data_IF_669628107333
#
_entry.id   IF_669628107333
#
_cell.length_a   1.000
_cell.length_b   1.000
_cell.length_c   1.000
_cell.angle_alpha   90.00
_cell.angle_beta   90.00
_cell.angle_gamma   90.00
#
_symmetry.space_group_name_H-M   'P 1'
#
loop_
_entity.id
_entity.type
_entity.pdbx_description
1 polymer ?
#
# COMPACT_ATOMS: atom_id res chain seq x y z
N UNK A 1 67.84 -12.27 13.71
CA UNK A 1 65.98 -12.38 14.01
C UNK A 1 65.32 -12.40 13.04
N UNK A 2 64.73 -13.36 12.03
CA UNK A 2 64.32 -13.91 11.25
C UNK A 2 63.00 -14.48 10.88
N UNK A 3 61.91 -13.73 10.57
CA UNK A 3 60.42 -13.98 10.85
C UNK A 3 59.93 -15.35 9.76
N UNK A 4 59.60 -16.21 10.62
CA UNK A 4 59.06 -17.20 10.05
C UNK A 4 57.68 -17.00 9.54
N UNK A 5 57.98 -17.12 8.59
CA UNK A 5 56.44 -16.79 7.24
C UNK A 5 55.95 -18.35 7.61
N UNK A 6 54.35 -18.32 7.92
CA UNK A 6 53.80 -20.05 7.67
C UNK A 6 53.50 -20.08 6.38
N UNK A 7 53.77 -21.46 5.81
CA UNK A 7 53.33 -21.58 4.46
C UNK A 7 51.96 -21.51 4.43
N UNK A 8 51.67 -21.03 3.10
CA UNK A 8 49.38 -21.06 3.25
C UNK A 8 49.49 -22.32 2.59
N UNK A 9 48.49 -22.71 3.47
CA UNK A 9 47.74 -24.17 3.63
C UNK A 9 47.47 -24.52 1.83
N UNK A 10 47.62 -25.76 1.50
CA UNK A 10 47.21 -26.37 0.84
C UNK A 10 45.74 -26.63 0.37
N UNK A 11 45.34 -25.87 -1.33
CA UNK A 11 44.54 -25.89 -1.39
C UNK A 11 43.11 -27.30 -1.36
N UNK A 12 44.04 -28.89 -1.32
CA UNK A 12 43.52 -29.85 -1.50
C UNK A 12 43.36 -30.54 0.16
N UNK A 13 43.66 -29.49 0.69
CA UNK A 13 43.37 -30.53 2.51
C UNK A 13 41.70 -29.46 2.41
N UNK A 14 41.68 -28.34 2.32
CA UNK A 14 39.59 -27.99 1.81
C UNK A 14 38.75 -28.48 1.08
N UNK A 15 39.55 -29.53 0.23
CA UNK A 15 38.75 -30.81 -0.66
C UNK A 15 38.30 -31.25 -0.12
N UNK A 16 39.18 -32.04 1.16
CA UNK A 16 38.97 -33.13 2.14
C UNK A 16 37.97 -32.83 2.96
N UNK A 17 37.82 -31.92 3.68
CA UNK A 17 36.84 -31.75 4.53
C UNK A 17 35.34 -30.94 4.49
N UNK A 18 35.49 -30.89 2.86
CA UNK A 18 34.31 -30.56 2.63
C UNK A 18 33.15 -31.74 1.87
N UNK A 19 34.01 -32.94 1.56
CA UNK A 19 33.50 -34.41 1.60
C UNK A 19 33.06 -35.10 2.94
N UNK A 20 33.47 -34.42 4.22
CA UNK A 20 33.34 -35.73 5.17
C UNK A 20 31.74 -34.65 5.99
N UNK A 21 31.79 -33.57 5.68
CA UNK A 21 30.54 -32.53 6.18
C UNK A 21 29.75 -32.54 4.92
N UNK A 22 28.35 -33.32 5.40
CA UNK A 22 27.50 -33.97 4.22
C UNK A 22 26.77 -32.98 3.87
N UNK A 23 27.13 -31.86 2.85
CA UNK A 23 26.43 -30.54 2.73
C UNK A 23 26.61 -30.90 0.96
N UNK A 24 25.31 -31.49 0.75
CA UNK A 24 24.45 -31.54 -0.58
C UNK A 24 24.46 -29.96 -0.64
N UNK A 25 25.36 -29.48 -1.49
CA UNK A 25 25.37 -28.33 -2.16
C UNK A 25 23.55 -28.29 -3.11
N UNK A 26 22.65 -27.43 -2.68
CA UNK A 26 21.66 -27.77 -3.08
C UNK A 26 21.28 -27.31 -4.39
N UNK A 27 21.77 -27.53 -5.70
CA UNK A 27 21.46 -26.96 -6.99
C UNK A 27 19.87 -26.19 -7.05
N UNK A 28 19.96 -24.98 -7.31
CA UNK A 28 18.79 -24.28 -7.00
C UNK A 28 17.91 -25.10 -8.39
N UNK A 29 16.64 -25.68 -8.55
CA UNK A 29 15.98 -26.25 -9.78
C UNK A 29 15.97 -24.56 -10.51
N UNK A 30 16.17 -24.40 -11.85
CA UNK A 30 15.98 -23.94 -12.87
C UNK A 30 14.65 -23.41 -12.84
N UNK A 31 13.50 -23.56 -12.31
CA UNK A 31 11.98 -22.58 -12.37
C UNK A 31 12.14 -21.74 -11.56
N UNK A 32 13.36 -21.34 -10.68
CA UNK A 32 12.79 -20.67 -9.66
C UNK A 32 13.64 -19.27 -10.68
N UNK A 33 14.50 -19.01 -11.32
CA UNK A 33 15.00 -17.81 -11.94
C UNK A 33 13.46 -17.39 -13.26
N UNK A 34 12.96 -18.39 -13.58
CA UNK A 34 11.63 -18.15 -14.76
C UNK A 34 10.76 -16.94 -13.85
N UNK A 35 10.18 -17.70 -12.33
CA UNK A 35 9.62 -17.09 -11.35
C UNK A 35 10.09 -15.89 -10.90
N UNK A 36 11.27 -15.46 -10.53
CA UNK A 36 11.61 -14.25 -10.41
C UNK A 36 11.80 -13.05 -11.93
N UNK A 37 12.41 -13.70 -12.76
CA UNK A 37 12.20 -13.44 -13.84
C UNK A 37 10.81 -12.90 -14.48
N UNK A 38 9.45 -13.37 -14.34
CA UNK A 38 8.57 -12.90 -14.27
C UNK A 38 7.55 -11.82 -13.34
N UNK A 39 8.39 -12.05 -12.29
CA UNK A 39 8.06 -11.02 -11.14
C UNK A 39 8.88 -9.55 -11.20
N UNK A 40 10.20 -9.88 -11.53
CA UNK A 40 10.65 -8.74 -12.29
C UNK A 40 10.17 -7.29 -13.39
N UNK A 41 9.50 -8.55 -14.16
CA UNK A 41 9.14 -8.24 -15.46
C UNK A 41 7.58 -7.42 -15.45
N UNK A 42 6.76 -7.73 -13.98
CA UNK A 42 5.46 -7.04 -14.05
C UNK A 42 6.08 -5.72 -13.27
N UNK A 43 6.78 -5.74 -11.96
CA UNK A 43 7.01 -4.83 -11.05
C UNK A 43 7.81 -3.83 -11.78
N UNK A 44 8.55 -4.10 -13.29
CA UNK A 44 9.32 -2.81 -13.97
C UNK A 44 7.71 -1.89 -15.01
N UNK A 45 6.39 -2.66 -15.19
CA UNK A 45 5.93 -1.70 -15.77
C UNK A 45 4.92 -0.48 -15.08
N UNK A 46 5.20 -0.60 -14.02
CA UNK A 46 4.65 0.41 -12.80
C UNK A 46 4.82 1.73 -12.39
N UNK A 47 6.83 1.85 -12.93
CA UNK A 47 7.80 2.58 -12.26
C UNK A 47 8.32 3.31 -13.48
N UNK A 48 8.27 3.60 -14.73
CA UNK A 48 8.72 4.63 -15.76
C UNK A 48 8.01 5.55 -15.97
N UNK A 49 8.11 6.44 -15.83
CA UNK A 49 7.87 8.10 -16.50
C UNK A 49 8.07 8.02 -18.05
N UNK A 50 7.58 7.48 -18.85
CA UNK A 50 7.43 8.07 -20.20
C UNK A 50 7.43 8.99 -20.71
N UNK A 51 8.18 10.50 -20.90
CA UNK A 51 8.06 11.49 -21.25
C UNK A 51 8.90 11.72 -22.54
N UNK A 52 8.45 12.11 -23.49
CA UNK A 52 8.80 12.34 -24.22
C UNK A 52 9.19 11.98 -25.70
N UNK A 53 8.42 12.89 -27.19
CA UNK A 53 8.14 12.48 -28.79
C UNK A 53 7.17 11.59 -28.97
N UNK A 54 5.85 12.56 -29.50
CA UNK A 54 5.88 13.77 -30.27
C UNK A 54 6.22 13.52 -31.72
N UNK A 55 5.88 13.29 -32.50
CA UNK A 55 6.34 12.90 -34.01
C UNK A 55 5.85 11.46 -34.49
N UNK A 56 5.20 11.47 -35.62
CA UNK A 56 5.48 10.15 -36.62
C UNK A 56 4.41 8.95 -36.99
N UNK A 57 3.23 9.42 -37.11
CA UNK A 57 2.50 9.41 -38.14
C UNK A 57 1.34 9.70 -38.85
N UNK A 58 1.89 10.57 -39.64
CA UNK A 58 1.59 10.97 -40.77
C UNK A 58 2.28 11.07 -42.19
N UNK A 59 2.43 10.52 -42.82
CA UNK A 59 2.48 10.34 -44.43
C UNK A 59 2.04 8.99 -45.37
N UNK A 60 1.24 7.82 -44.58
CA UNK A 60 0.83 6.80 -46.14
C UNK A 60 -0.21 6.72 -46.26
N UNK A 61 -1.53 8.29 -46.24
CA UNK A 61 -2.73 8.48 -46.88
C UNK A 61 -2.69 9.52 -47.47
N UNK A 62 -1.22 10.01 -48.41
CA UNK A 62 -1.87 11.25 -49.03
C UNK A 62 -1.27 11.18 -50.38
N UNK A 63 -1.68 10.28 -50.83
CA UNK A 63 -1.41 9.98 -52.02
C UNK A 63 -2.89 9.62 -53.15
N UNK A 64 -3.86 9.92 -52.80
CA UNK A 64 -4.73 9.68 -53.70
C UNK A 64 -6.26 10.66 -53.35
N UNK A 65 -5.86 11.66 -52.87
CA UNK A 65 -6.85 12.66 -52.70
C UNK A 65 -6.85 14.32 -53.71
N UNK A 66 -6.22 14.01 -54.79
CA UNK A 66 -6.42 15.24 -55.60
C UNK A 66 -6.90 14.53 -57.20
N UNK A 67 -8.28 14.20 -56.77
CA UNK A 67 -9.10 14.54 -58.17
C UNK A 67 -10.17 14.50 -57.12
N UNK A 68 -11.28 15.67 -57.53
CA UNK A 68 -12.48 16.16 -57.52
C UNK A 68 -12.77 17.78 -56.80
N UNK A 69 -12.42 18.59 -57.36
CA UNK A 69 -13.14 19.64 -57.44
C UNK A 69 -14.14 20.17 -58.20
N UNK A 70 -15.29 19.57 -57.48
CA UNK A 70 -16.63 20.05 -57.42
C UNK A 70 -16.95 20.45 -59.25
N UNK A 71 -18.12 20.27 -59.43
CA UNK A 71 -19.64 20.94 -58.68
C UNK A 71 -21.30 20.05 -59.03
N UNK A 72 -22.14 20.84 -58.16
CA UNK A 72 -23.16 21.00 -57.75
C UNK A 72 -24.30 19.85 -57.64
N UNK A 73 -25.31 20.21 -57.30
CA UNK A 73 -26.87 20.13 -56.59
C UNK A 73 -26.98 18.42 -56.74
N UNK A 74 -27.47 17.89 -55.68
CA UNK A 74 -28.50 17.29 -55.30
C UNK A 74 -28.34 16.90 -54.14
N UNK A 75 -29.58 17.39 -52.89
CA UNK A 75 -29.90 17.94 -52.07
C UNK A 75 -29.66 16.35 -50.74
N UNK A 76 -28.72 15.68 -51.25
CA UNK A 76 -28.55 14.47 -50.46
C UNK A 76 -26.88 14.03 -50.24
N UNK A 77 -26.73 14.58 -48.94
CA UNK A 77 -25.55 13.94 -48.68
C UNK A 77 -25.31 13.26 -47.50
N UNK A 78 -24.78 11.87 -47.59
CA UNK A 78 -24.68 11.20 -46.42
C UNK A 78 -23.51 11.17 -46.23
N UNK A 79 -23.04 11.58 -44.81
CA UNK A 79 -21.24 11.28 -44.50
C UNK A 79 -21.35 10.29 -43.84
N UNK A 80 -20.84 9.71 -44.57
CA UNK A 80 -20.36 8.15 -43.78
C UNK A 80 -19.50 8.69 -43.28
N UNK A 81 -19.47 9.25 -41.69
CA UNK A 81 -18.12 8.92 -40.94
C UNK A 81 -17.80 7.40 -40.44
N UNK A 82 -16.42 7.28 -40.41
CA UNK A 82 -15.83 5.92 -40.06
C UNK A 82 -16.00 6.17 -38.77
N UNK A 83 -16.70 5.16 -38.36
CA UNK A 83 -16.48 4.67 -36.96
C UNK A 83 -15.53 4.50 -35.76
N UNK A 84 -15.75 5.74 -34.77
CA UNK A 84 -14.58 5.87 -33.98
C UNK A 84 -14.38 4.38 -33.25
N UNK A 85 -13.09 4.78 -33.59
CA UNK A 85 -12.53 3.11 -33.44
C UNK A 85 -12.96 3.20 -31.19
N UNK A 86 -13.43 2.31 -31.06
CA UNK A 86 -13.72 2.11 -29.43
C UNK A 86 -12.38 2.52 -28.77
N UNK A 87 -11.97 3.94 -28.08
CA UNK A 87 -11.36 3.81 -27.06
C UNK A 87 -11.99 3.48 -26.22
N UNK A 88 -10.98 2.53 -25.37
CA UNK A 88 -10.98 1.36 -24.35
C UNK A 88 -11.30 2.90 -23.16
N UNK A 89 -12.80 2.98 -22.39
CA UNK A 89 -12.13 4.46 -21.53
C UNK A 89 -12.22 3.36 -20.33
N UNK A 90 -10.89 3.78 -19.95
CA UNK A 90 -10.03 3.22 -19.02
C UNK A 90 -10.40 4.29 -17.38
N UNK A 91 -10.97 3.98 -16.43
CA UNK A 91 -11.08 4.50 -14.87
C UNK A 91 -10.42 3.76 -13.82
N UNK A 92 -9.89 4.38 -13.25
CA UNK A 92 -9.66 3.14 -12.24
C UNK A 92 -10.54 3.30 -10.81
N UNK A 93 -10.50 1.70 -10.64
CA UNK A 93 -11.33 1.35 -9.45
C UNK A 93 -11.06 2.36 -8.69
N UNK A 94 -12.32 2.88 -7.63
CA UNK A 94 -12.21 3.49 -6.43
C UNK A 94 -12.92 2.63 -5.24
N UNK A 95 -11.89 2.44 -4.19
CA UNK A 95 -12.32 1.72 -3.11
C UNK A 95 -12.68 2.84 -2.03
N UNK A 96 -14.45 2.51 -1.67
CA UNK A 96 -14.84 3.28 -0.39
C UNK A 96 -13.74 3.69 0.82
N UNK A 97 -14.01 4.86 1.68
CA UNK A 97 -13.24 5.15 2.44
C UNK A 97 -12.64 4.15 3.70
N UNK A 98 -11.04 4.07 3.23
CA UNK A 98 -10.70 2.89 3.95
C UNK A 98 -9.64 3.55 5.18
N UNK A 99 -9.33 3.08 6.41
CA UNK A 99 -8.89 3.77 7.16
C UNK A 99 -7.45 3.63 6.97
N UNK A 100 -6.60 4.61 7.37
CA UNK A 100 -4.88 4.78 7.15
C UNK A 100 -4.48 3.89 8.52
N UNK A 101 -4.78 3.58 9.50
CA UNK A 101 -4.45 2.47 11.03
C UNK A 101 -5.52 1.86 11.09
N UNK A 102 -5.85 0.52 11.37
CA UNK A 102 -6.28 -0.78 11.84
C UNK A 102 -6.08 -1.22 13.10
N UNK A 103 -6.91 -1.82 14.24
CA UNK A 103 -6.34 -3.38 14.64
C UNK A 103 -7.03 -4.36 14.05
N UNK A 104 -7.85 -4.16 13.20
CA UNK A 104 -8.27 -5.71 12.93
C UNK A 104 -7.43 -5.85 11.63
N UNK A 105 -7.33 -7.63 11.81
CA UNK A 105 -6.56 -8.15 10.72
C UNK A 105 -7.47 -8.45 9.53
N UNK A 106 -8.75 -8.41 9.14
CA UNK A 106 -9.72 -8.53 8.45
C UNK A 106 -9.70 -7.37 7.84
N UNK A 107 -9.57 -6.66 6.69
CA UNK A 107 -10.05 -5.38 6.36
C UNK A 107 -10.94 -5.78 5.10
N UNK A 108 -12.21 -5.41 5.36
CA UNK A 108 -13.27 -5.57 4.51
C UNK A 108 -12.81 -4.46 3.09
N UNK A 109 -12.47 -4.80 1.80
CA UNK A 109 -12.07 -3.44 1.02
C UNK A 109 -13.45 -3.52 0.26
N UNK A 110 -14.39 -2.58 -0.09
CA UNK A 110 -15.63 -2.29 -1.26
C UNK A 110 -14.91 -1.03 -2.02
N UNK A 111 -15.85 -0.95 -2.73
CA UNK A 111 -15.77 0.16 -3.49
C UNK A 111 -16.94 -0.11 -5.02
N UNK A 112 -16.43 0.80 -6.05
CA UNK A 112 -17.11 0.78 -7.03
C UNK A 112 -16.25 1.36 -7.98
N UNK A 113 -16.15 0.74 -9.44
CA UNK A 113 -15.91 0.93 -10.86
C UNK A 113 -16.31 1.94 -11.71
N UNK A 114 -16.46 3.22 -12.03
CA UNK A 114 -17.12 3.76 -12.35
C UNK A 114 -17.92 3.42 -13.62
N UNK A 115 -19.14 4.03 -13.66
CA UNK A 115 -19.82 3.17 -14.89
C UNK A 115 -19.56 2.61 -16.10
N UNK A 116 -19.05 4.01 -16.67
CA UNK A 116 -18.45 4.43 -17.74
C UNK A 116 -17.49 3.33 -18.57
N UNK A 117 -16.67 3.00 -17.63
CA UNK A 117 -15.55 1.69 -17.09
C UNK A 117 -16.40 0.49 -16.96
N UNK A 118 -17.32 0.03 -16.81
CA UNK A 118 -18.01 -1.05 -17.04
C UNK A 118 -18.29 -1.83 -18.04
N UNK A 119 -17.40 -2.45 -18.75
CA UNK A 119 -17.40 -3.06 -19.82
C UNK A 119 -17.36 -4.21 -19.94
N UNK A 120 -18.68 -5.46 -20.93
CA UNK A 120 -18.05 -6.39 -20.64
C UNK A 120 -16.42 -7.43 -21.33
N UNK A 121 -16.31 -8.62 -20.70
CA UNK A 121 -14.94 -9.02 -21.04
C UNK A 121 -13.66 -8.48 -19.55
N UNK A 122 -14.13 -7.38 -19.00
CA UNK A 122 -13.40 -6.46 -18.21
C UNK A 122 -13.34 -7.46 -16.57
N UNK A 123 -12.35 -7.80 -16.14
CA UNK A 123 -12.21 -8.33 -14.84
C UNK A 123 -11.74 -7.21 -13.89
N UNK A 124 -11.93 -7.42 -12.64
CA UNK A 124 -11.41 -6.70 -11.41
C UNK A 124 -10.24 -7.40 -10.87
N UNK A 125 -9.19 -7.17 -10.90
CA UNK A 125 -8.13 -7.89 -9.56
C UNK A 125 -7.70 -6.89 -8.56
N UNK A 126 -7.49 -8.05 -7.65
CA UNK A 126 -7.31 -6.76 -5.97
C UNK A 126 -5.95 -7.88 -5.91
N UNK A 127 -4.79 -7.40 -5.35
CA UNK A 127 -3.21 -7.59 -4.87
C UNK A 127 -3.39 -6.50 -3.78
N UNK A 128 -3.07 -7.85 -2.58
CA UNK A 128 -2.29 -7.64 -1.55
C UNK A 128 -0.67 -7.53 -1.41
N UNK A 129 0.31 -6.58 -1.17
CA UNK A 129 1.53 -6.99 -0.98
C UNK A 129 1.98 -7.59 -2.03
N UNK A 130 1.64 -7.00 -3.08
CA UNK A 130 2.29 -7.65 -4.43
C UNK A 130 1.61 -9.07 -4.74
N UNK A 131 0.43 -9.44 -4.19
CA UNK A 131 0.33 -10.93 -4.27
C UNK A 131 -1.13 -10.86 -4.70
N UNK A 132 -1.53 -11.73 -5.83
CA UNK A 132 -2.99 -11.30 -6.20
C UNK A 132 -3.67 -12.46 -5.53
N UNK A 133 -4.93 -11.18 -4.74
CA UNK A 133 -5.90 -12.49 -3.28
C UNK A 133 -7.20 -12.91 -4.30
N UNK A 134 -7.30 -11.94 -5.17
CA UNK A 134 -8.62 -12.32 -6.37
C UNK A 134 -8.47 -11.92 -7.16
N UNK A 135 -9.13 -12.44 -8.17
CA UNK A 135 -9.44 -11.57 -9.83
C UNK A 135 -11.00 -12.16 -10.17
N UNK A 136 -12.22 -11.54 -10.31
CA UNK A 136 -13.68 -12.12 -10.42
C UNK A 136 -13.88 -10.96 -11.74
N UNK A 137 -14.96 -11.72 -12.53
CA UNK A 137 -15.57 -10.73 -13.54
C UNK A 137 -16.30 -9.49 -12.66
N UNK A 138 -16.36 -8.06 -13.57
CA UNK A 138 -16.68 -6.79 -13.13
C UNK A 138 -18.53 -7.06 -12.81
N UNK A 139 -18.58 -6.95 -11.92
CA UNK A 139 -20.30 -6.89 -12.02
C UNK A 139 -21.06 -5.58 -12.37
N UNK A 140 -22.46 -5.85 -13.05
CA UNK A 140 -22.79 -5.01 -14.06
C UNK A 140 -23.02 -3.41 -12.97
N UNK A 141 -23.40 -3.57 -11.84
CA UNK A 141 -23.20 -2.33 -10.97
C UNK A 141 -22.10 -1.56 -10.86
N UNK A 142 -20.91 -2.37 -11.46
CA UNK A 142 -19.44 -1.81 -10.92
C UNK A 142 -19.00 -2.31 -9.61
N UNK A 143 -19.81 -2.60 -8.19
CA UNK A 143 -19.31 -2.66 -6.94
C UNK A 143 -18.24 -3.74 -7.02
N UNK A 144 -17.80 -3.57 -5.96
CA UNK A 144 -17.07 -5.22 -5.79
C UNK A 144 -16.73 -4.51 -4.52
N UNK A 145 -16.16 -6.30 -3.60
CA UNK A 145 -16.27 -6.52 -2.33
C UNK A 145 -15.14 -7.29 -2.18
N UNK A 146 -14.12 -7.27 -1.08
CA UNK A 146 -13.19 -8.74 -1.15
C UNK A 146 -12.92 -8.32 0.96
N UNK A 147 -12.66 -9.51 1.18
CA UNK A 147 -12.08 -9.42 2.76
C UNK A 147 -10.63 -9.73 2.28
N UNK A 148 -9.59 -8.82 2.89
CA UNK A 148 -8.16 -9.08 2.95
C UNK A 148 -8.08 -9.43 4.45
N UNK A 149 -6.69 -10.32 4.22
CA UNK A 149 -5.86 -10.19 5.23
C UNK A 149 -4.71 -9.78 5.57
N UNK A 150 -4.86 -8.86 6.43
CA UNK A 150 -3.52 -7.73 6.62
C UNK A 150 -2.49 -8.39 7.13
N UNK A 151 -1.34 -8.10 7.26
CA UNK A 151 -0.34 -8.37 8.08
C UNK A 151 0.26 -7.58 9.13
N UNK A 152 0.97 -7.62 10.02
CA UNK A 152 1.29 -6.57 10.89
C UNK A 152 2.21 -5.31 9.80
N UNK A 153 1.93 -3.64 10.61
CA UNK A 153 2.97 -3.12 9.43
C UNK A 153 2.00 -2.41 8.67
N UNK A 154 2.85 -1.87 7.75
CA UNK A 154 1.86 -1.34 6.23
C UNK A 154 1.57 -2.49 5.06
N UNK A 155 0.28 -2.29 4.49
CA UNK A 155 -0.16 -3.38 3.59
C UNK A 155 -0.57 -2.36 2.45
N UNK A 156 0.14 -2.52 1.36
CA UNK A 156 -0.55 -1.80 -0.01
C UNK A 156 -1.39 -2.86 -0.35
N UNK A 157 -2.25 -2.47 -0.74
CA UNK A 157 -3.64 -2.59 -1.24
C UNK A 157 -3.57 -1.96 -3.08
N UNK A 158 -3.24 -3.07 -4.00
CA UNK A 158 -4.24 -2.98 -5.31
C UNK A 158 -5.18 -3.31 -5.78
N UNK A 159 -5.87 -2.28 -6.72
CA UNK A 159 -7.14 -3.03 -7.34
C UNK A 159 -6.93 -2.21 -8.99
N UNK A 160 -6.98 -3.29 -9.50
CA UNK A 160 -6.58 -3.08 -11.03
C UNK A 160 -7.78 -3.67 -11.85
N UNK A 161 -8.18 -2.67 -13.07
CA UNK A 161 -9.59 -3.27 -14.35
C UNK A 161 -8.96 -3.68 -14.73
N UNK A 162 -8.48 -4.70 -15.00
CA UNK A 162 -8.16 -5.47 -16.68
C UNK A 162 -9.08 -5.99 -17.59
N UNK A 163 -8.36 -5.85 -19.02
CA UNK A 163 -9.02 -5.97 -19.79
C UNK A 163 -8.17 -7.25 -20.40
N UNK A 164 -8.75 -8.41 -21.06
CA UNK A 164 -7.66 -9.36 -21.67
C UNK A 164 -7.09 -9.49 -21.11
N UNK A 165 -5.58 -9.12 -21.10
CA UNK A 165 -4.21 -9.37 -20.33
C UNK A 165 -3.67 -7.99 -20.03
N UNK A 166 -4.13 -6.79 -20.41
CA UNK A 166 -3.75 -5.62 -19.95
C UNK A 166 -4.49 -4.77 -19.05
N UNK A 167 -3.89 -4.22 -17.83
CA UNK A 167 -4.10 -3.30 -16.95
C UNK A 167 -4.78 -2.14 -17.66
N UNK A 168 -5.98 -1.87 -17.27
CA UNK A 168 -6.44 -0.46 -18.44
C UNK A 168 -6.41 0.64 -16.99
N UNK A 169 -7.03 0.06 -15.98
CA UNK A 169 -6.59 1.34 -14.64
C UNK A 169 -6.28 0.88 -13.54
N UNK A 170 -5.48 1.48 -12.62
CA UNK A 170 -5.71 1.11 -11.29
C UNK A 170 -5.67 1.24 -10.23
N UNK A 171 -5.85 1.55 -8.95
CA UNK A 171 -5.58 2.30 -7.78
C UNK A 171 -5.17 1.41 -6.76
N UNK A 172 -4.34 2.72 -5.77
CA UNK A 172 -3.13 1.95 -4.81
C UNK A 172 -3.95 2.79 -3.41
N UNK A 173 -3.82 1.69 -1.86
CA UNK A 173 -3.70 2.57 -0.69
C UNK A 173 -3.06 1.82 0.12
N UNK A 174 -2.78 2.28 1.19
CA UNK A 174 -1.99 1.89 2.10
C UNK A 174 -2.59 1.87 3.79
N UNK A 175 -2.78 1.13 4.41
CA UNK A 175 -3.44 0.76 5.09
C UNK A 175 -2.35 0.07 6.31
N UNK A 176 -2.44 0.79 7.45
CA UNK A 176 -1.25 0.10 8.25
C UNK A 176 -1.52 -0.64 9.42
N UNK A 177 -1.93 -2.27 9.51
CA UNK A 177 -2.41 -2.96 11.01
C UNK A 177 -1.43 -2.76 11.99
N UNK A 178 -1.70 -2.09 12.76
CA UNK A 178 -1.37 -2.01 14.05
C UNK A 178 -1.79 -2.78 15.25
N UNK A 179 -1.51 -3.33 15.83
CA UNK A 179 -2.40 -4.40 17.28
C UNK A 179 -1.12 -4.49 18.46
N UNK A 180 -0.29 -2.91 18.83
CA UNK A 180 -0.01 -2.85 19.81
C UNK A 180 0.06 -1.25 20.40
N UNK A 181 -0.78 -1.73 21.76
CA UNK A 181 -0.72 -0.56 22.22
C UNK A 181 0.05 0.50 22.75
N UNK A 182 0.01 1.65 22.53
CA UNK A 182 1.01 2.63 22.97
C UNK A 182 1.40 2.93 23.85
N UNK A 183 3.09 3.14 24.07
CA UNK A 183 3.83 3.20 25.03
C UNK A 183 3.59 3.79 25.61
N UNK A 184 3.31 3.98 27.23
CA UNK A 184 3.43 5.66 27.95
C UNK A 184 4.02 5.18 29.41
N UNK A 185 4.06 6.26 30.02
CA UNK A 185 4.64 6.85 31.20
C UNK A 185 3.96 7.70 31.91
N UNK A 186 3.64 8.00 33.02
CA UNK A 186 3.75 8.85 33.98
C UNK A 186 4.72 8.95 35.20
N UNK A 187 5.10 10.27 34.65
CA UNK A 187 6.45 10.57 35.38
C UNK A 187 6.11 11.48 37.13
N UNK A 188 5.03 12.09 37.26
CA UNK A 188 4.03 12.60 38.24
C UNK A 188 3.01 12.67 37.84
N UNK A 189 1.91 12.34 39.26
CA UNK A 189 2.51 12.25 40.65
C UNK A 189 3.19 10.77 41.13
N UNK A 190 4.58 10.66 41.08
CA UNK A 190 4.74 8.68 41.66
C UNK A 190 3.73 8.29 42.25
N UNK A 191 3.47 6.87 41.62
CA UNK A 191 2.64 5.95 42.40
C UNK A 191 2.42 6.30 44.26
N UNK A 192 1.12 6.21 44.71
CA UNK A 192 1.29 5.94 46.08
C UNK A 192 1.86 7.20 46.68
N UNK A 193 2.42 8.97 46.17
CA UNK A 193 2.77 9.77 46.83
C UNK A 193 1.70 11.00 47.28
N UNK A 194 1.91 11.30 48.46
CA UNK A 194 0.80 12.61 49.14
C UNK A 194 1.36 13.28 48.57
N UNK A 195 0.00 14.30 47.61
CA UNK A 195 0.05 15.18 47.52
C UNK A 195 -0.46 16.37 48.10
N UNK A 196 0.29 17.61 49.00
CA UNK A 196 -0.31 18.30 49.68
C UNK A 196 -0.57 19.79 48.87
N UNK A 197 -1.37 20.00 47.63
CA UNK A 197 -2.01 20.47 46.99
C UNK A 197 -3.47 20.32 46.63
N UNK A 198 -4.41 21.00 46.39
CA UNK A 198 -5.80 20.82 45.99
C UNK A 198 -5.12 20.83 44.28
N UNK A 199 -4.97 21.49 43.31
CA UNK A 199 -4.59 21.45 42.52
C UNK A 199 -3.16 20.70 41.87
N UNK A 200 -3.07 18.96 41.80
CA UNK A 200 -2.62 17.84 41.23
C UNK A 200 -1.99 17.70 39.50
N UNK A 201 -0.85 17.93 39.51
CA UNK A 201 -0.05 17.85 38.37
C UNK A 201 0.09 16.59 38.10
N UNK A 202 -0.64 16.32 36.95
CA UNK A 202 -0.35 14.88 36.64
C UNK A 202 0.85 15.40 34.71
N UNK A 203 1.92 14.91 35.04
CA UNK A 203 2.68 14.49 33.24
C UNK A 203 3.81 13.47 33.21
N UNK A 204 3.49 13.68 31.73
CA UNK A 204 4.14 11.99 31.60
C UNK A 204 4.42 11.93 29.75
N UNK A 205 4.45 10.81 29.95
CA UNK A 205 5.17 10.78 28.00
C UNK A 205 4.19 9.89 27.22
N UNK A 206 4.15 9.60 26.48
CA UNK A 206 3.68 8.66 25.46
C UNK A 206 4.15 8.41 23.82
N UNK A 207 3.56 7.50 23.43
CA UNK A 207 3.70 7.48 21.73
C UNK A 207 3.46 8.73 20.90
N UNK A 208 4.14 9.13 19.96
CA UNK A 208 3.77 10.07 19.30
C UNK A 208 2.72 10.24 18.63
N UNK A 209 1.30 11.08 18.57
CA UNK A 209 0.22 10.97 17.70
C UNK A 209 -0.49 10.22 18.70
N UNK A 210 -0.51 9.39 19.49
CA UNK A 210 -1.40 8.55 20.70
C UNK A 210 -2.22 10.28 21.38
N UNK A 211 -3.46 9.71 21.64
CA UNK A 211 -4.29 10.71 22.42
C UNK A 211 -4.10 10.22 23.95
N UNK A 212 -4.12 10.95 24.96
CA UNK A 212 -4.37 10.76 26.36
C UNK A 212 -6.08 11.32 26.86
N UNK A 213 -6.07 10.38 27.50
CA UNK A 213 -7.68 10.67 28.86
C UNK A 213 -7.06 10.42 29.69
N UNK A 214 -7.12 11.43 30.84
CA UNK A 214 -7.10 11.63 32.42
C UNK A 214 -8.62 11.96 33.00
N UNK A 215 -9.01 10.72 33.77
CA UNK A 215 -9.99 10.26 34.16
C UNK A 215 -11.24 10.82 32.97
N UNK A 216 -11.07 10.16 32.13
CA UNK A 216 -12.17 10.24 30.92
C UNK A 216 -12.48 11.74 29.94
N UNK A 217 -11.17 12.71 30.74
CA UNK A 217 -10.96 13.55 29.83
C UNK A 217 -9.90 13.88 28.98
N UNK A 218 -10.34 14.02 27.74
CA UNK A 218 -9.07 13.96 26.77
C UNK A 218 -7.93 15.39 27.36
N UNK A 219 -6.60 14.82 27.19
CA UNK A 219 -5.38 15.79 27.38
C UNK A 219 -4.99 16.33 26.45
N UNK A 220 -4.60 17.52 26.15
CA UNK A 220 -3.62 17.69 24.93
C UNK A 220 -2.11 16.89 25.01
N UNK A 221 -1.83 16.39 24.09
CA UNK A 221 -0.69 16.08 23.55
C UNK A 221 0.41 16.48 22.74
N UNK A 222 1.70 16.94 23.25
CA UNK A 222 2.83 17.48 22.38
C UNK A 222 2.62 16.67 21.02
N UNK A 223 4.07 17.09 20.01
CA UNK A 223 4.16 16.00 19.27
C UNK A 223 4.74 15.41 19.46
N UNK A 224 6.09 15.80 20.81
CA UNK A 224 6.89 14.81 21.12
C UNK A 224 6.49 13.27 21.76
N UNK A 225 5.19 13.67 21.48
CA UNK A 225 4.40 12.40 22.88
C UNK A 225 4.60 13.11 24.34
N UNK A 226 4.83 14.02 24.73
CA UNK A 226 4.70 14.84 26.11
C UNK A 226 3.17 15.05 26.68
N UNK A 227 3.00 14.73 27.87
CA UNK A 227 1.00 15.60 28.17
C UNK A 227 1.29 15.79 29.38
N UNK A 228 0.77 17.25 29.87
CA UNK A 228 0.50 17.71 31.32
C UNK A 228 -0.95 17.86 31.50
N UNK A 229 -1.38 17.60 32.41
CA UNK A 229 -3.26 18.30 33.18
C UNK A 229 -2.80 18.52 34.26
N UNK A 230 -3.78 19.21 34.91
CA UNK A 230 -4.03 19.40 36.23
C UNK A 230 -5.31 19.06 36.86
N UNK A 231 -5.52 18.32 38.06
CA UNK A 231 -6.70 17.83 38.54
C UNK A 231 -6.53 18.30 39.74
N UNK A 232 -8.11 18.83 39.92
CA UNK A 232 -8.11 19.44 41.38
C UNK A 232 -9.06 18.39 41.67
N UNK A 233 -8.46 18.29 43.58
CA UNK A 233 -8.94 17.32 44.24
C UNK A 233 -9.21 17.82 45.38
N UNK A 234 -9.79 16.72 46.49
CA UNK A 234 -10.24 17.49 47.89
C UNK A 234 -9.59 16.41 48.83
N UNK A 235 -9.32 16.65 49.56
CA UNK A 235 -8.93 15.61 50.69
C UNK A 235 -8.96 13.98 50.63
N UNK A 236 -8.77 13.12 50.85
CA UNK A 236 -8.62 11.93 50.38
C UNK A 236 -8.05 11.48 49.22
N UNK A 237 -8.57 9.89 49.24
CA UNK A 237 -7.87 9.01 48.10
C UNK A 237 -8.67 9.40 46.89
N UNK A 238 -7.41 9.71 45.78
CA UNK A 238 -7.91 10.69 44.52
C UNK A 238 -7.24 9.28 43.74
N UNK A 239 -8.54 8.65 43.04
CA UNK A 239 -7.84 7.78 41.41
C UNK A 239 -7.19 8.49 40.65
N UNK A 240 -6.49 8.18 39.88
CA UNK A 240 -5.63 8.58 38.99
C UNK A 240 -5.73 7.52 37.71
N UNK A 241 -6.86 7.92 36.74
CA UNK A 241 -6.81 6.48 35.67
C UNK A 241 -6.31 7.74 34.46
N UNK A 242 -5.37 7.08 33.76
CA UNK A 242 -4.41 7.95 32.80
C UNK A 242 -4.62 6.47 31.38
N UNK A 243 -4.82 6.77 30.31
CA UNK A 243 -5.06 5.54 29.01
C UNK A 243 -4.59 6.48 28.37
N UNK A 244 -4.00 5.63 27.41
CA UNK A 244 -3.53 6.11 26.38
C UNK A 244 -3.77 5.21 25.17
N UNK A 245 -4.25 6.02 23.66
CA UNK A 245 -4.77 5.38 22.61
C UNK A 245 -3.93 6.01 21.44
N UNK A 246 -3.56 4.80 20.48
CA UNK A 246 -3.17 5.03 19.64
C UNK A 246 -3.83 5.55 17.98
N UNK A 247 -3.23 5.68 17.02
CA UNK A 247 -3.96 5.81 16.06
C UNK A 247 -5.11 4.54 15.51
N UNK A 248 -4.89 3.16 16.16
CA UNK A 248 -5.46 2.14 15.24
C UNK A 248 -6.43 1.79 16.17
N UNK A 249 -6.51 2.64 17.13
CA UNK A 249 -7.65 2.61 18.57
C UNK A 249 -7.01 1.72 19.72
N UNK A 250 -5.49 1.32 19.42
CA UNK A 250 -5.08 0.58 20.41
C UNK A 250 -5.13 1.36 21.80
N UNK A 251 -5.17 0.60 23.11
CA UNK A 251 -5.03 0.96 24.46
C UNK A 251 -4.09 0.28 25.67
#
# INVERSE_FOLDING_TARGET
MGSRRRDPVSRDRYRAIARGAGVRVRVRPRSVDAALALALALAALIAVPRAAAAVGAGLEHVVTSIQSSVPLLQGRGSIDLPAGGSSSVGAAPIADSLPAYTRDPQLALTGKVPSFAVQAGRSLQIVLNGAVVTTTPLDPSGAFNATLALKDGANSIGVALIADRDVVAASSYTVVLDRTPPKMTVDRPAPGATVDAQNIVVAGTTEPGSTITLNDRVVVVTPEGSFTDSLSASQGSVPITVVARDRAGNE
#
